data_IF_480463819570
#
_entry.id   IF_480463819570
#
_cell.length_a   1.000
_cell.length_b   1.000
_cell.length_c   1.000
_cell.angle_alpha   90.00
_cell.angle_beta   90.00
_cell.angle_gamma   90.00
#
_symmetry.space_group_name_H-M   'P 1'
#
loop_
_entity.id
_entity.type
_entity.pdbx_description
1 polymer ?
#
# COMPACT_ATOMS: atom_id res chain seq x y z
N UNK A 1 46.61 9.01 -78.71
CA UNK A 1 46.94 8.68 -77.30
C UNK A 1 46.70 9.61 -76.37
N UNK A 2 45.14 8.97 -75.30
CA UNK A 2 44.83 10.03 -74.76
C UNK A 2 45.32 9.49 -73.27
N UNK A 3 45.89 10.43 -73.00
CA UNK A 3 47.15 9.90 -71.23
C UNK A 3 45.34 10.51 -70.40
N UNK A 4 45.15 9.57 -69.04
CA UNK A 4 44.12 9.78 -68.70
C UNK A 4 44.96 9.85 -67.03
N UNK A 5 44.31 11.10 -66.49
CA UNK A 5 44.67 11.21 -65.39
C UNK A 5 44.11 10.96 -64.18
N UNK A 6 44.41 10.37 -63.31
CA UNK A 6 43.75 9.75 -62.02
C UNK A 6 44.13 10.99 -61.12
N UNK A 7 42.83 11.37 -60.62
CA UNK A 7 43.15 12.22 -59.69
C UNK A 7 42.61 11.41 -58.10
N UNK A 8 43.48 11.32 -57.42
CA UNK A 8 43.32 10.41 -56.12
C UNK A 8 42.61 11.47 -55.22
N UNK A 9 41.61 11.72 -54.79
CA UNK A 9 40.90 12.59 -53.45
C UNK A 9 41.02 11.82 -52.68
N UNK A 10 41.92 11.95 -51.39
CA UNK A 10 42.39 11.99 -50.08
C UNK A 10 40.96 12.14 -49.56
N UNK A 11 40.41 11.26 -48.89
CA UNK A 11 39.14 11.83 -47.79
C UNK A 11 39.71 11.57 -46.49
N UNK A 12 40.08 12.70 -45.97
CA UNK A 12 40.94 12.80 -44.34
C UNK A 12 39.02 12.84 -43.59
N UNK A 13 39.18 11.95 -43.46
CA UNK A 13 38.23 11.26 -42.18
C UNK A 13 38.90 11.78 -40.99
N UNK A 14 38.42 13.18 -40.65
CA UNK A 14 38.49 14.40 -38.86
C UNK A 14 37.47 13.19 -38.33
N UNK A 15 38.39 12.46 -37.71
CA UNK A 15 37.37 11.67 -36.20
C UNK A 15 37.40 13.10 -35.42
N UNK A 16 36.17 13.38 -35.21
CA UNK A 16 35.63 13.95 -34.10
C UNK A 16 35.47 13.20 -32.34
N UNK A 17 35.87 13.09 -32.37
CA UNK A 17 35.88 12.44 -31.14
C UNK A 17 34.78 13.10 -30.42
N UNK A 18 33.60 12.71 -30.33
CA UNK A 18 32.38 12.81 -29.69
C UNK A 18 32.44 12.52 -28.29
N UNK A 19 32.96 13.53 -27.46
CA UNK A 19 33.24 13.69 -25.92
C UNK A 19 31.42 13.42 -25.64
N UNK A 20 31.10 12.38 -25.29
CA UNK A 20 30.20 12.17 -24.42
C UNK A 20 29.82 12.58 -23.29
N UNK A 21 29.47 14.21 -23.41
CA UNK A 21 29.25 14.68 -21.64
C UNK A 21 28.63 13.52 -21.02
N UNK A 22 29.11 13.21 -20.13
CA UNK A 22 28.84 12.56 -18.73
C UNK A 22 27.99 13.48 -18.06
N UNK A 23 26.74 13.96 -18.93
CA UNK A 23 25.93 14.74 -18.00
C UNK A 23 24.72 14.23 -17.53
N UNK A 24 24.86 13.62 -16.67
CA UNK A 24 23.61 13.09 -15.39
C UNK A 24 23.19 12.28 -15.39
N UNK A 25 23.77 11.26 -14.81
CA UNK A 25 22.89 10.23 -13.69
C UNK A 25 22.76 11.14 -12.09
N UNK A 26 23.28 12.29 -11.95
CA UNK A 26 22.92 12.91 -10.79
C UNK A 26 21.61 14.00 -10.88
N UNK A 27 20.69 14.06 -11.82
CA UNK A 27 19.74 14.47 -11.54
C UNK A 27 18.52 13.33 -11.23
N UNK A 28 18.65 12.59 -12.10
CA UNK A 28 17.50 11.15 -11.83
C UNK A 28 17.63 10.66 -10.26
N UNK A 29 18.80 10.82 -9.41
CA UNK A 29 19.33 10.29 -8.22
C UNK A 29 18.88 11.44 -7.02
N UNK A 30 18.86 12.52 -7.44
CA UNK A 30 17.96 13.39 -6.45
C UNK A 30 16.47 13.57 -6.69
N UNK A 31 15.78 13.25 -7.74
CA UNK A 31 14.32 13.06 -7.78
C UNK A 31 13.98 12.02 -6.80
N UNK A 32 14.75 10.54 -7.20
CA UNK A 32 14.45 9.19 -6.58
C UNK A 32 14.42 9.08 -5.52
N UNK A 33 15.83 10.28 -4.48
CA UNK A 33 15.55 10.14 -3.08
C UNK A 33 14.37 11.40 -2.76
N UNK A 34 14.02 12.12 -3.79
CA UNK A 34 12.86 13.28 -2.54
C UNK A 34 11.25 12.48 -2.81
N UNK A 35 11.45 11.32 -3.75
CA UNK A 35 10.15 10.32 -3.89
C UNK A 35 9.95 9.34 -3.08
N UNK A 36 11.49 9.08 -2.23
CA UNK A 36 11.33 8.02 -1.36
C UNK A 36 11.21 8.95 -0.49
N UNK A 37 11.05 9.93 0.23
CA UNK A 37 10.99 10.91 1.37
C UNK A 37 9.71 11.18 1.68
N UNK A 38 8.64 10.57 0.25
CA UNK A 38 6.98 11.02 0.27
C UNK A 38 6.84 10.38 0.81
N UNK A 39 7.04 8.64 1.13
CA UNK A 39 6.59 7.33 1.89
C UNK A 39 7.71 6.75 2.91
N UNK A 40 8.02 7.79 3.81
CA UNK A 40 8.78 7.59 4.88
C UNK A 40 7.90 6.79 5.97
N UNK A 41 8.72 6.42 7.32
CA UNK A 41 7.70 5.39 7.43
C UNK A 41 7.13 6.86 8.41
N UNK A 42 5.83 7.40 8.73
CA UNK A 42 5.52 8.48 9.49
C UNK A 42 4.25 8.09 10.18
N UNK A 43 3.82 8.09 11.44
CA UNK A 43 2.92 8.58 12.15
C UNK A 43 1.79 9.75 12.24
N UNK A 44 0.78 9.77 11.65
CA UNK A 44 0.19 11.38 11.03
C UNK A 44 -1.08 11.21 11.90
N UNK A 45 -1.30 12.56 13.14
CA UNK A 45 -2.68 12.56 13.41
C UNK A 45 -3.32 13.56 12.00
N UNK A 46 -4.50 12.69 11.40
CA UNK A 46 -4.80 13.82 10.07
C UNK A 46 -5.81 14.59 10.91
N UNK A 47 -6.90 14.33 11.79
CA UNK A 47 -7.82 14.94 12.98
C UNK A 47 -7.49 14.56 14.16
N UNK A 48 -7.94 15.49 15.21
CA UNK A 48 -8.33 14.89 16.31
C UNK A 48 -8.27 13.34 16.54
N UNK A 49 -8.40 12.38 17.31
CA UNK A 49 -8.23 11.25 17.23
C UNK A 49 -8.18 10.27 15.99
N UNK A 50 -7.80 10.73 15.43
CA UNK A 50 -7.95 10.08 13.57
C UNK A 50 -5.97 9.97 13.42
N UNK A 51 -5.03 8.30 13.16
CA UNK A 51 -3.64 8.62 13.19
C UNK A 51 -3.59 8.09 12.06
N UNK A 52 -2.69 8.15 11.04
CA UNK A 52 -2.37 6.95 9.86
C UNK A 52 -1.10 6.69 10.31
N UNK A 53 -0.40 5.21 9.89
CA UNK A 53 0.55 4.69 9.56
C UNK A 53 0.87 4.72 8.49
N UNK A 54 1.87 5.80 7.63
CA UNK A 54 2.26 5.82 6.85
C UNK A 54 3.66 5.15 6.70
N UNK A 55 3.80 4.79 5.38
CA UNK A 55 5.40 3.88 5.17
C UNK A 55 5.88 2.64 5.97
N UNK A 56 5.40 2.31 6.13
CA UNK A 56 4.81 0.72 7.61
C UNK A 56 4.83 -0.08 6.41
N UNK A 57 4.35 0.21 5.22
CA UNK A 57 4.13 -1.19 4.25
C UNK A 57 3.54 -0.18 2.97
N UNK A 58 3.23 -1.17 2.28
CA UNK A 58 2.01 -0.99 0.92
C UNK A 58 1.31 0.09 1.05
N UNK A 59 0.32 -0.48 1.38
CA UNK A 59 -0.99 -0.05 2.42
C UNK A 59 -0.99 1.52 3.62
N UNK A 60 -1.83 1.80 3.81
CA UNK A 60 -1.82 2.41 5.41
C UNK A 60 -2.68 1.91 6.21
N UNK A 61 -2.62 1.87 7.39
CA UNK A 61 -3.36 1.74 8.42
C UNK A 61 -3.77 2.39 9.25
N UNK A 62 -5.03 2.60 9.78
CA UNK A 62 -5.68 3.97 10.45
C UNK A 62 -6.08 3.65 11.98
N UNK A 63 -6.03 4.46 12.83
CA UNK A 63 -6.24 4.37 14.07
C UNK A 63 -7.01 5.25 14.76
N UNK A 64 -8.64 4.82 15.15
CA UNK A 64 -9.30 6.07 15.70
C UNK A 64 -9.48 5.61 16.92
N UNK A 65 -9.29 6.33 17.83
CA UNK A 65 -9.70 6.59 19.06
C UNK A 65 -10.89 7.17 19.40
N UNK A 66 -11.70 6.22 19.94
CA UNK A 66 -13.04 6.76 20.84
C UNK A 66 -12.74 7.29 21.97
N UNK A 67 -14.04 7.53 22.90
CA UNK A 67 -14.06 7.61 24.37
C UNK A 67 -13.17 6.76 25.21
N UNK A 68 -13.49 5.40 24.74
CA UNK A 68 -13.14 4.46 25.96
C UNK A 68 -12.44 3.17 24.94
N UNK A 69 -12.10 3.08 23.60
CA UNK A 69 -11.92 2.36 22.77
C UNK A 69 -10.99 2.57 21.39
N UNK A 70 -10.89 1.95 20.71
CA UNK A 70 -9.85 1.84 19.42
C UNK A 70 -10.62 1.24 18.41
N UNK A 71 -10.53 1.23 17.35
CA UNK A 71 -10.79 1.21 16.18
C UNK A 71 -9.81 1.06 14.72
N UNK A 72 -9.72 -0.08 14.24
CA UNK A 72 -8.27 -0.28 13.16
C UNK A 72 -9.06 -0.13 11.88
N UNK A 73 -8.30 0.48 10.94
CA UNK A 73 -8.97 0.50 9.70
C UNK A 73 -7.64 0.01 9.10
N UNK A 74 -7.98 -0.93 8.13
CA UNK A 74 -6.43 -2.27 7.49
C UNK A 74 -5.85 -2.38 8.45
N UNK A 75 -4.80 -3.30 8.42
CA UNK A 75 -3.62 -3.99 9.68
C UNK A 75 -2.45 -4.48 8.63
N UNK A 76 -2.33 -3.72 7.94
CA UNK A 76 -0.66 -3.81 6.26
C UNK A 76 -0.99 -5.22 6.20
N UNK A 77 0.39 -5.41 5.48
CA UNK A 77 0.50 -7.05 4.85
C UNK A 77 1.27 -8.03 5.59
N UNK A 78 1.59 -7.59 6.99
CA UNK A 78 2.44 -8.80 7.82
C UNK A 78 2.39 -8.48 8.99
N UNK A 79 2.40 -9.66 9.69
CA UNK A 79 2.96 -9.62 11.01
C UNK A 79 3.73 -9.20 11.64
N UNK A 80 4.82 -8.92 10.97
CA UNK A 80 6.48 -7.78 11.28
C UNK A 80 5.92 -6.51 11.23
N UNK A 81 5.26 -6.21 10.10
CA UNK A 81 4.64 -4.86 9.80
C UNK A 81 4.09 -4.28 10.77
N UNK A 82 2.72 -4.70 10.82
CA UNK A 82 1.79 -4.78 12.07
C UNK A 82 2.02 -4.48 13.39
N UNK A 83 3.22 -5.06 13.92
CA UNK A 83 4.21 -5.14 15.00
C UNK A 83 4.60 -4.18 15.09
N UNK A 84 5.01 -3.37 14.12
CA UNK A 84 6.10 -2.40 14.54
C UNK A 84 5.18 -1.05 14.53
N UNK A 85 3.74 -1.07 13.77
CA UNK A 85 2.80 0.11 14.09
C UNK A 85 2.09 0.01 14.95
N UNK A 86 1.42 -1.34 15.42
CA UNK A 86 1.14 -1.46 16.88
C UNK A 86 2.12 -0.99 17.67
N UNK A 87 3.48 -0.89 17.68
CA UNK A 87 4.17 -0.27 19.03
C UNK A 87 3.28 1.16 18.87
N UNK A 88 3.47 1.51 17.79
CA UNK A 88 3.41 3.36 17.42
C UNK A 88 2.27 3.35 18.17
N UNK A 89 0.91 3.06 17.47
CA UNK A 89 0.02 3.00 18.08
C UNK A 89 -0.28 2.99 19.54
N UNK A 90 0.36 1.80 20.05
CA UNK A 90 0.67 1.86 21.67
C UNK A 90 1.01 2.92 22.78
N UNK A 91 2.01 3.78 22.05
CA UNK A 91 2.44 5.20 22.40
C UNK A 91 1.47 6.10 22.45
N UNK A 92 0.67 6.06 21.76
CA UNK A 92 -0.42 7.23 21.74
C UNK A 92 -1.81 6.83 22.51
N UNK A 93 -2.23 5.31 23.02
CA UNK A 93 -3.16 4.71 23.37
C UNK A 93 -3.17 3.39 23.40
N UNK A 94 -3.36 3.37 25.28
CA UNK A 94 -3.49 1.80 25.91
C UNK A 94 -5.04 1.17 25.66
N UNK A 95 -6.51 1.76 24.98
CA UNK A 95 -7.29 1.78 24.94
C UNK A 95 -7.73 0.17 24.32
N UNK A 96 -8.60 -0.41 24.40
CA UNK A 96 -8.76 -1.89 23.79
C UNK A 96 -9.36 -1.62 22.27
N UNK A 97 -8.75 -2.77 21.57
CA UNK A 97 -8.88 -2.50 20.88
C UNK A 97 -10.31 -3.30 20.41
N UNK A 98 -11.75 -2.83 19.57
CA UNK A 98 -12.65 -3.58 19.62
C UNK A 98 -13.40 -4.00 18.08
N UNK A 99 -12.97 -2.60 17.43
CA UNK A 99 -13.57 -3.22 15.68
C UNK A 99 -12.01 -3.24 14.98
N UNK A 100 -11.66 -3.88 13.88
CA UNK A 100 -11.07 -4.38 12.99
C UNK A 100 -12.24 -3.96 12.08
N UNK A 101 -11.83 -2.78 10.59
CA UNK A 101 -12.94 -2.87 9.12
C UNK A 101 -11.74 -2.76 8.52
N UNK A 102 -11.81 -3.84 7.53
CA UNK A 102 -11.37 -4.13 6.39
C UNK A 102 -11.77 -3.31 5.44
N UNK A 103 -11.16 -2.66 4.33
CA UNK A 103 -11.50 -1.55 3.30
C UNK A 103 -11.87 -2.98 2.36
N UNK A 104 -11.38 -3.50 1.90
CA UNK A 104 -11.07 -4.60 0.80
C UNK A 104 -9.89 -6.15 1.23
N UNK A 105 -10.26 -7.11 -0.15
CA UNK A 105 -9.61 -8.16 0.08
C UNK A 105 -7.94 -8.53 -0.18
N UNK A 106 -7.29 -7.18 -0.45
CA UNK A 106 -6.13 -7.66 -0.60
C UNK A 106 -5.00 -7.45 0.40
N UNK A 107 -3.90 -8.32 0.34
CA UNK A 107 -3.45 -8.80 1.43
C UNK A 107 -2.55 -7.71 2.41
N UNK A 108 -1.96 -6.67 1.40
CA UNK A 108 -1.56 -5.64 2.09
C UNK A 108 -1.91 -4.84 3.44
N UNK A 109 -3.64 -5.08 2.69
CA UNK A 109 -4.49 -4.46 3.96
C UNK A 109 -5.16 -4.71 5.15
N UNK A 110 -4.65 -6.80 5.34
CA UNK A 110 -5.71 -7.61 5.66
C UNK A 110 -4.53 -8.13 6.14
N UNK A 111 -3.30 -8.46 5.98
CA UNK A 111 -1.93 -9.61 6.30
C UNK A 111 -1.91 -9.26 7.53
N UNK A 112 -1.99 -8.37 8.35
CA UNK A 112 -1.20 -8.35 9.52
C UNK A 112 -2.34 -8.56 11.04
N UNK A 113 -3.29 -8.59 10.92
CA UNK A 113 -4.76 -8.41 11.63
C UNK A 113 -4.64 -9.28 13.29
N UNK A 114 -3.78 -10.62 12.60
CA UNK A 114 -3.54 -11.03 14.10
C UNK A 114 -2.83 -10.51 14.88
N UNK A 115 -2.37 -9.32 15.01
CA UNK A 115 -1.57 -8.54 15.93
C UNK A 115 -2.68 -7.52 16.50
N UNK A 116 -3.41 -7.18 15.57
CA UNK A 116 -4.82 -6.44 16.78
C UNK A 116 -6.25 -7.28 17.13
N UNK A 117 -5.71 -7.97 16.88
CA UNK A 117 -7.23 -9.04 17.18
C UNK A 117 -6.93 -9.47 18.27
N UNK A 118 -7.84 -9.43 19.20
CA UNK A 118 -8.51 -10.38 20.53
C UNK A 118 -9.42 -10.91 20.36
N UNK A 119 -9.37 -12.52 20.37
CA UNK A 119 -10.47 -13.41 20.00
C UNK A 119 -11.60 -13.44 21.36
N UNK A 120 -13.06 -12.60 20.76
CA UNK A 120 -14.08 -12.66 21.87
C UNK A 120 -13.99 -11.41 22.47
N UNK A 121 -12.98 -10.21 22.03
CA UNK A 121 -13.08 -8.76 22.61
C UNK A 121 -13.35 -8.03 21.02
N UNK A 122 -12.57 -8.24 20.21
CA UNK A 122 -12.30 -7.69 18.86
C UNK A 122 -13.25 -8.28 17.98
N UNK A 123 -14.08 -7.30 17.05
CA UNK A 123 -15.06 -7.52 15.91
C UNK A 123 -14.00 -7.33 14.38
N UNK A 124 -14.33 -8.01 13.32
CA UNK A 124 -13.31 -7.77 12.20
C UNK A 124 -14.54 -7.04 11.01
N UNK A 125 -15.17 -6.25 10.48
CA UNK A 125 -16.00 -5.93 9.67
C UNK A 125 -15.63 -5.72 8.21
N UNK A 126 -16.53 -6.94 7.21
CA UNK A 126 -15.79 -6.61 5.96
C UNK A 126 -17.44 -6.24 5.42
N UNK A 127 -17.26 -6.47 3.71
CA UNK A 127 -17.92 -6.30 2.93
C UNK A 127 -18.25 -7.83 2.35
N UNK A 128 -19.47 -8.54 2.29
CA UNK A 128 -19.44 -9.92 2.16
C UNK A 128 -18.84 -11.02 1.26
N UNK A 129 -18.45 -9.93 0.10
CA UNK A 129 -17.67 -10.38 -1.12
C UNK A 129 -16.28 -11.16 -0.95
N UNK A 130 -16.05 -10.51 -0.04
CA UNK A 130 -14.23 -10.57 0.71
C UNK A 130 -13.59 -12.31 0.82
N UNK A 131 -14.83 -12.82 1.16
CA UNK A 131 -15.05 -14.56 1.43
C UNK A 131 -14.43 -15.30 0.22
N UNK A 132 -15.57 -14.68 -1.39
CA UNK A 132 -15.53 -15.40 -2.16
C UNK A 132 -14.00 -15.04 -3.04
N UNK A 133 -13.46 -14.01 -2.46
CA UNK A 133 -12.40 -13.28 -3.22
C UNK A 133 -10.91 -13.60 -2.14
N UNK A 134 -11.08 -13.69 -0.91
CA UNK A 134 -9.99 -14.48 -0.07
C UNK A 134 -9.90 -16.06 -0.59
N UNK A 135 -11.24 -16.90 -0.42
CA UNK A 135 -11.43 -18.43 -1.29
C UNK A 135 -10.46 -17.94 -2.79
N UNK A 136 -11.12 -17.38 -2.93
CA UNK A 136 -10.43 -17.38 -4.89
C UNK A 136 -8.92 -17.36 -5.00
N UNK A 137 -8.59 -16.56 -4.25
CA UNK A 137 -7.20 -15.87 -4.24
C UNK A 137 -6.14 -17.01 -3.86
N UNK A 138 -6.72 -17.34 -2.53
CA UNK A 138 -6.00 -18.84 -2.24
C UNK A 138 -6.32 -20.02 -2.57
N UNK A 139 -7.12 -20.46 -3.73
CA UNK A 139 -7.16 -21.69 -4.74
C UNK A 139 -6.32 -21.70 -5.62
N UNK A 140 -7.83 -20.70 -6.62
CA UNK A 140 -7.67 -20.75 -7.99
C UNK A 140 -6.46 -19.54 -8.58
N UNK A 141 -6.64 -18.59 -8.71
CA UNK A 141 -6.03 -17.21 -8.93
C UNK A 141 -4.79 -16.95 -8.54
N UNK A 142 -3.87 -17.76 -7.20
CA UNK A 142 -2.80 -17.35 -6.95
C UNK A 142 -1.40 -18.00 -7.70
N UNK A 143 -1.26 -18.64 -8.03
CA UNK A 143 -0.25 -18.62 -9.27
C UNK A 143 0.22 -17.74 -9.84
N UNK A 144 -0.87 -16.86 -10.79
CA UNK A 144 -1.46 -15.88 -11.40
C UNK A 144 -0.89 -14.57 -11.02
N UNK A 145 -1.56 -14.68 -9.96
CA UNK A 145 -1.40 -13.03 -8.89
C UNK A 145 0.39 -13.42 -8.81
N UNK A 146 0.81 -14.38 -8.13
CA UNK A 146 2.21 -14.16 -7.85
C UNK A 146 2.98 -13.62 -9.32
N UNK A 147 2.88 -14.01 -10.31
CA UNK A 147 3.48 -13.42 -11.32
C UNK A 147 3.16 -12.66 -11.39
N UNK A 148 2.09 -11.78 -11.70
CA UNK A 148 1.26 -10.59 -11.99
C UNK A 148 2.32 -9.62 -10.94
N UNK A 149 2.15 -9.47 -9.71
CA UNK A 149 2.71 -9.24 -8.60
C UNK A 149 4.45 -8.88 -8.68
N UNK A 150 4.85 -10.41 -9.27
CA UNK A 150 6.10 -10.10 -9.32
C UNK A 150 7.33 -9.12 -10.52
N UNK A 151 5.78 -9.02 -11.29
CA UNK A 151 6.41 -8.01 -12.54
C UNK A 151 5.81 -6.72 -12.12
N UNK A 152 4.55 -6.12 -11.20
CA UNK A 152 4.32 -5.24 -10.78
C UNK A 152 4.84 -4.22 -9.87
N UNK A 153 5.74 -5.34 -9.09
CA UNK A 153 6.43 -4.94 -8.31
C UNK A 153 7.87 -5.08 -8.26
N UNK A 154 8.19 -5.44 -8.91
CA UNK A 154 9.86 -5.90 -9.28
C UNK A 154 10.33 -6.57 -8.20
N UNK A 155 9.47 -7.24 -7.62
CA UNK A 155 9.82 -8.37 -6.49
C UNK A 155 11.49 -8.71 -6.99
N UNK A 156 11.64 -8.93 -8.39
CA UNK A 156 13.02 -9.96 -8.79
C UNK A 156 14.07 -8.67 -8.83
N UNK A 157 14.10 -7.60 -8.81
CA UNK A 157 14.86 -6.64 -8.99
C UNK A 157 15.80 -6.30 -7.50
N UNK A 158 17.12 -5.88 -7.59
CA UNK A 158 17.42 -5.66 -6.36
C UNK A 158 17.18 -4.81 -5.85
N UNK A 159 17.50 -4.67 -4.63
CA UNK A 159 16.69 -3.62 -3.10
C UNK A 159 16.92 -2.45 -3.21
N UNK A 160 18.07 -1.79 -4.25
CA UNK A 160 18.71 -0.77 -4.45
C UNK A 160 18.10 0.13 -5.55
N UNK A 161 17.31 -1.04 -6.33
CA UNK A 161 16.45 0.01 -7.75
C UNK A 161 15.62 -0.35 -7.16
N UNK A 162 14.65 -0.68 -6.36
CA UNK A 162 13.40 -0.21 -5.53
C UNK A 162 13.07 0.94 -4.93
N UNK A 163 13.30 2.24 -5.52
CA UNK A 163 12.64 3.15 -4.85
C UNK A 163 11.59 3.50 -3.81
N UNK A 164 10.67 2.91 -4.76
CA UNK A 164 8.98 2.86 -4.00
C UNK A 164 7.99 1.96 -5.09
N UNK A 165 6.81 1.92 -4.75
CA UNK A 165 5.93 0.73 -5.12
C UNK A 165 5.50 1.99 -6.04
N UNK A 166 5.08 3.37 -6.46
CA UNK A 166 4.14 4.10 -6.64
C UNK A 166 3.27 4.85 -6.70
N UNK A 167 2.50 3.53 -5.58
CA UNK A 167 1.26 3.70 -4.68
C UNK A 167 1.55 3.81 -2.88
N UNK A 168 2.71 3.65 -2.66
CA UNK A 168 3.03 3.41 -1.48
C UNK A 168 4.78 2.70 -1.77
N UNK A 169 5.23 2.59 -0.19
CA UNK A 169 6.84 2.74 0.51
C UNK A 169 6.80 1.12 -0.54
N UNK A 170 6.59 0.00 0.04
CA UNK A 170 7.08 -1.09 -0.83
C UNK A 170 6.36 -2.13 -0.19
N UNK A 171 6.00 -3.03 -1.54
CA UNK A 171 5.60 -4.57 -0.95
C UNK A 171 6.71 -5.23 -0.05
N UNK A 172 6.34 -5.79 0.86
CA UNK A 172 6.78 -6.86 1.63
C UNK A 172 6.28 -8.25 1.28
N UNK A 173 7.36 -8.43 0.65
CA UNK A 173 7.22 -9.84 0.13
C UNK A 173 8.72 -10.60 0.34
N UNK A 174 9.00 -11.02 1.62
CA UNK A 174 10.64 -11.39 1.50
C UNK A 174 10.44 -13.46 2.16
N UNK A 175 11.38 -13.74 2.73
CA UNK A 175 11.25 -15.27 3.26
C UNK A 175 11.02 -14.62 4.99
N UNK A 176 10.55 -13.26 5.55
CA UNK A 176 10.52 -13.38 6.64
C UNK A 176 9.14 -12.89 7.02
N UNK A 177 8.61 -12.45 5.93
CA UNK A 177 7.30 -11.65 5.82
C UNK A 177 5.87 -13.37 6.48
N UNK A 178 5.86 -12.72 7.28
CA UNK A 178 4.66 -13.85 8.08
C UNK A 178 3.25 -13.53 7.74
N UNK A 179 2.17 -13.87 7.14
CA UNK A 179 0.42 -13.62 6.79
C UNK A 179 0.09 -14.11 7.76
N UNK A 180 -1.00 -12.62 8.99
CA UNK A 180 -1.44 -12.92 10.00
C UNK A 180 -2.88 -12.90 9.64
N UNK A 181 -3.68 -13.22 8.09
CA UNK A 181 -4.52 -13.05 8.26
C UNK A 181 -6.00 -13.58 9.29
N UNK A 182 -6.92 -12.83 9.64
CA UNK A 182 -8.31 -12.78 10.43
C UNK A 182 -9.74 -12.92 9.59
N UNK A 183 -10.42 -14.06 9.18
CA UNK A 183 -11.36 -13.69 8.65
C UNK A 183 -12.23 -12.82 9.38
N UNK A 184 -13.18 -11.92 8.75
CA UNK A 184 -13.87 -11.60 9.35
C UNK A 184 -15.12 -12.07 10.20
N UNK A 185 -15.81 -11.42 11.07
CA UNK A 185 -16.54 -11.96 12.22
C UNK A 185 -17.39 -11.78 11.52
N UNK A 186 -18.25 -10.35 10.94
CA UNK A 186 -18.91 -9.59 10.59
C UNK A 186 -18.96 -8.90 9.17
N UNK A 187 -19.79 -9.94 8.44
CA UNK A 187 -20.17 -9.76 6.97
C UNK A 187 -21.58 -8.73 6.60
N UNK A 188 -21.37 -7.52 5.98
CA UNK A 188 -22.61 -6.82 5.13
C UNK A 188 -22.33 -6.47 3.89
N UNK A 189 -23.38 -6.22 3.13
CA UNK A 189 -23.52 -6.13 1.54
C UNK A 189 -23.77 -5.05 1.18
N UNK A 190 -24.72 -4.12 1.38
CA UNK A 190 -24.48 -2.24 0.81
C UNK A 190 -24.01 -1.46 1.71
N UNK A 191 -24.76 -1.38 2.81
CA UNK A 191 -24.38 -0.39 3.99
C UNK A 191 -24.58 -0.69 5.68
N UNK A 192 -23.83 -0.97 6.21
CA UNK A 192 -23.73 -1.52 7.86
C UNK A 192 -23.23 0.13 8.44
N UNK A 193 -23.97 0.66 9.87
CA UNK A 193 -23.92 1.71 10.49
C UNK A 193 -23.48 1.32 11.86
N UNK A 194 -22.22 1.33 12.45
CA UNK A 194 -21.95 0.97 13.76
C UNK A 194 -21.67 1.95 14.70
N UNK A 195 -22.07 1.88 16.04
CA UNK A 195 -21.96 2.73 16.94
C UNK A 195 -20.77 1.83 17.77
N UNK A 196 -19.50 3.28 18.19
CA UNK A 196 -18.39 2.61 19.29
C UNK A 196 -18.51 4.08 20.07
N UNK A 197 -18.65 3.44 21.26
CA UNK A 197 -18.73 4.69 22.25
C UNK A 197 -19.48 6.30 21.82
N UNK A 198 -18.52 7.18 21.28
CA UNK A 198 -19.44 8.96 20.76
C UNK A 198 -19.64 8.53 19.39
N UNK A 199 -18.78 7.67 18.43
CA UNK A 199 -18.76 8.07 17.52
C UNK A 199 -19.39 7.09 16.85
N UNK A 200 -20.11 7.33 15.22
CA UNK A 200 -20.83 6.78 14.28
C UNK A 200 -20.11 6.64 13.19
N UNK A 201 -19.73 5.18 12.98
CA UNK A 201 -18.86 4.53 11.79
C UNK A 201 -20.18 3.78 10.57
N UNK A 202 -19.84 4.67 9.66
CA UNK A 202 -20.77 4.22 8.26
C UNK A 202 -20.19 3.52 7.40
N UNK A 203 -19.95 1.94 7.35
CA UNK A 203 -19.68 1.49 6.17
C UNK A 203 -20.40 1.00 5.07
N UNK A 204 -19.86 1.32 3.74
CA UNK A 204 -20.76 1.41 2.39
C UNK A 204 -20.21 0.92 1.83
N UNK A 205 -20.28 -0.12 0.70
CA UNK A 205 -20.02 -0.89 -0.09
C UNK A 205 -19.71 -0.08 -1.57
N UNK A 206 -18.52 0.42 -2.11
CA UNK A 206 -18.39 1.13 -3.23
C UNK A 206 -16.97 0.19 -3.73
N UNK A 207 -17.53 -0.46 -4.50
CA UNK A 207 -16.86 -1.14 -5.81
C UNK A 207 -15.84 -0.22 -6.23
N UNK A 208 -14.85 -0.84 -6.18
CA UNK A 208 -13.40 0.09 -6.86
C UNK A 208 -12.56 -1.41 -7.37
N UNK A 209 -11.15 -0.70 -6.43
CA UNK A 209 -10.47 -1.80 -7.16
C UNK A 209 -10.64 -2.99 -6.82
N UNK A 210 -11.72 -3.07 -5.85
CA UNK A 210 -11.75 -4.57 -5.91
C UNK A 210 -13.71 -4.82 -5.35
N UNK A 211 -14.21 -5.57 -5.88
CA UNK A 211 -15.82 -5.82 -5.76
C UNK A 211 -16.05 -5.94 -4.33
N UNK A 212 -15.58 -5.97 -3.63
CA UNK A 212 -15.35 -6.54 -2.02
C UNK A 212 -15.35 -4.59 -1.56
N UNK A 213 -14.79 -3.53 -2.12
CA UNK A 213 -14.53 -2.48 -1.61
C UNK A 213 -15.23 -1.50 -0.94
N UNK A 214 -15.44 -0.75 0.66
CA UNK A 214 -15.95 -0.02 1.03
C UNK A 214 -15.09 0.86 1.34
N UNK A 215 -15.77 2.26 1.89
CA UNK A 215 -15.13 3.33 2.50
C UNK A 215 -16.35 3.26 4.09
N UNK A 216 -15.04 4.08 4.97
CA UNK A 216 -15.48 4.13 6.14
C UNK A 216 -16.24 5.58 6.43
N UNK A 217 -16.77 6.12 7.19
CA UNK A 217 -17.24 7.53 6.82
C UNK A 217 -17.85 7.45 8.23
N UNK A 218 -17.37 8.80 9.28
CA UNK A 218 -17.15 9.17 10.71
C UNK A 218 -18.10 10.38 10.44
N UNK A 219 -19.39 10.68 10.59
CA UNK A 219 -20.14 12.13 10.43
C UNK A 219 -19.34 13.21 11.66
N UNK A 220 -19.27 12.18 12.80
CA UNK A 220 -18.79 13.53 13.62
C UNK A 220 -16.96 13.79 13.79
N UNK A 221 -16.35 13.20 13.38
CA UNK A 221 -15.01 14.10 13.22
C UNK A 221 -15.00 14.23 10.93
N UNK A 222 -16.16 14.08 10.26
CA UNK A 222 -16.07 14.77 9.14
C UNK A 222 -15.03 14.00 8.59
N UNK A 223 -14.62 12.49 8.76
CA UNK A 223 -13.65 11.83 8.25
C UNK A 223 -14.39 10.39 7.17
N UNK A 224 -13.52 10.64 6.09
CA UNK A 224 -13.36 9.48 5.40
C UNK A 224 -12.57 8.72 5.15
N UNK A 225 -12.34 7.31 5.24
CA UNK A 225 -11.50 6.46 5.09
C UNK A 225 -11.86 5.02 3.66
N UNK A 226 -10.72 5.77 2.61
CA UNK A 226 -11.18 5.08 1.20
C UNK A 226 -10.54 4.29 0.62
N UNK A 227 -10.07 3.26 1.49
CA UNK A 227 -8.87 2.35 1.32
C UNK A 227 -8.33 2.87 -0.51
N UNK A 228 -7.81 2.09 -1.27
CA UNK A 228 -7.67 2.00 -2.48
C UNK A 228 -8.67 2.53 -3.88
N UNK A 229 -9.24 3.09 -3.40
CA UNK A 229 -10.46 4.17 -4.20
C UNK A 229 -9.74 5.20 -4.40
N UNK A 230 -8.86 5.57 -3.25
CA UNK A 230 -8.12 7.15 -4.21
C UNK A 230 -6.66 7.09 -3.53
N UNK A 231 -5.45 7.29 -4.80
CA UNK A 231 -4.11 7.20 -4.64
C UNK A 231 -3.84 8.65 -4.54
N UNK A 232 -2.92 9.06 -3.85
CA UNK A 232 -2.16 10.16 -3.81
C UNK A 232 -1.53 10.39 -5.06
N UNK A 233 -0.99 9.44 -5.24
CA UNK A 233 0.48 9.43 -6.31
C UNK A 233 -0.97 8.80 -7.35
N UNK A 234 0.27 9.06 -8.81
CA UNK A 234 -0.29 8.29 -10.26
C UNK A 234 -0.27 6.97 -10.24
N UNK A 235 -1.00 6.29 -9.65
CA UNK A 235 -1.10 4.33 -9.45
C UNK A 235 -0.69 3.75 -10.94
N UNK A 236 0.38 3.03 -11.05
CA UNK A 236 0.50 2.00 -12.24
C UNK A 236 -0.08 0.96 -12.61
N UNK A 237 -0.98 0.77 -11.26
CA UNK A 237 -2.14 -0.28 -11.95
C UNK A 237 -1.84 -0.91 -12.96
#
# INVERSE_FOLDING_TARGET
>A
MKKLIFILLLFCISCSEQQQSNETIETDQGLSLDHRNEFRKELIEVTEDIYVGVGYGLANSIMIETENNLVIVDTLGSIERAKELYADFRNISEKPIVAIIYTHNHLDHIGGATVFFDEGNTEIYAQENIIYNLDNIATTIRPIIFQRSARQFGIPLPEEEIVHQGIGGFLEINDQSTLGLVRPTILFDDELTIKIDNLKFILAHVPGETDDHLYVWIPEKQAVMVGDNFYRSFANL
#
